data_IF_071768974051
#
_entry.id   IF_071768974051
#
_cell.length_a   1.000
_cell.length_b   1.000
_cell.length_c   1.000
_cell.angle_alpha   90.00
_cell.angle_beta   90.00
_cell.angle_gamma   90.00
#
_symmetry.space_group_name_H-M   'P 1'
#
loop_
_entity.id
_entity.type
_entity.pdbx_description
1 polymer ?
#
# COMPACT_ATOMS: atom_id res chain seq x y z
N UNK A 1 50.70 -14.68 5.64
CA UNK A 1 50.18 -13.63 6.75
C UNK A 1 48.99 -13.06 5.70
N UNK A 2 48.22 -13.39 6.19
CA UNK A 2 47.08 -13.06 4.77
C UNK A 2 45.56 -13.05 5.28
N UNK A 3 45.01 -14.15 6.12
CA UNK A 3 44.01 -14.89 6.53
C UNK A 3 43.60 -13.65 7.56
N UNK A 4 44.03 -12.84 8.27
CA UNK A 4 43.30 -12.06 8.90
C UNK A 4 42.69 -11.00 8.38
N UNK A 5 43.50 -10.48 7.48
CA UNK A 5 43.49 -9.36 6.78
C UNK A 5 42.00 -9.14 6.14
N UNK A 6 41.92 -10.78 5.20
CA UNK A 6 40.34 -10.88 4.19
C UNK A 6 39.26 -10.89 5.98
N UNK A 7 39.23 -11.39 7.08
CA UNK A 7 38.47 -11.92 7.84
C UNK A 7 38.40 -10.08 8.15
N UNK A 8 39.12 -9.09 8.51
CA UNK A 8 38.90 -7.62 8.60
C UNK A 8 37.70 -6.85 7.45
N UNK A 9 38.22 -7.59 6.28
CA UNK A 9 37.73 -6.69 5.25
C UNK A 9 36.06 -7.19 5.24
N UNK A 10 35.78 -8.36 5.69
CA UNK A 10 34.80 -9.12 5.38
C UNK A 10 33.63 -8.37 6.10
N UNK A 11 34.29 -8.37 7.96
CA UNK A 11 33.49 -7.49 8.89
C UNK A 11 33.21 -5.82 8.60
N UNK A 12 33.75 -5.52 8.10
CA UNK A 12 34.37 -4.09 7.57
C UNK A 12 32.64 -3.81 6.25
N UNK A 13 32.70 -4.84 5.46
CA UNK A 13 31.64 -4.95 4.46
C UNK A 13 29.98 -5.46 5.03
N UNK A 14 30.29 -6.00 6.48
CA UNK A 14 28.69 -6.54 6.56
C UNK A 14 28.49 -5.29 8.16
N UNK A 15 29.33 -4.49 8.34
CA UNK A 15 29.17 -3.19 8.87
C UNK A 15 28.75 -2.08 8.09
N UNK A 16 29.43 -2.00 6.69
CA UNK A 16 28.51 -0.84 5.83
C UNK A 16 27.28 -1.49 5.01
N UNK A 17 26.92 -2.95 4.95
CA UNK A 17 25.49 -3.28 4.49
C UNK A 17 24.83 -3.18 5.71
N UNK A 18 25.30 -3.19 7.18
CA UNK A 18 24.18 -3.10 7.75
C UNK A 18 23.69 -1.55 8.20
N UNK A 19 24.59 -0.40 8.01
CA UNK A 19 24.35 1.25 7.71
C UNK A 19 23.86 1.11 6.78
N UNK A 20 23.21 1.02 5.31
CA UNK A 20 23.25 1.12 4.58
C UNK A 20 21.35 0.47 4.89
N UNK A 21 20.99 0.15 5.56
CA UNK A 21 19.92 -0.67 6.01
C UNK A 21 18.60 -0.07 6.11
N UNK A 22 17.73 -0.23 4.85
CA UNK A 22 16.59 0.92 4.92
C UNK A 22 16.37 2.58 5.30
N UNK A 23 16.30 3.53 4.45
CA UNK A 23 15.47 4.14 4.22
C UNK A 23 13.88 4.39 4.61
N UNK A 24 13.67 3.92 5.27
CA UNK A 24 12.24 3.74 5.43
C UNK A 24 11.60 5.28 5.60
N UNK A 25 11.23 5.22 3.84
CA UNK A 25 10.71 6.50 4.04
C UNK A 25 9.20 6.32 4.39
N UNK A 26 9.18 7.08 5.66
CA UNK A 26 7.53 7.41 6.00
C UNK A 26 7.15 8.65 4.91
N UNK A 27 6.69 8.29 3.93
CA UNK A 27 5.95 9.01 2.95
C UNK A 27 4.44 8.56 3.59
N UNK A 28 4.62 10.17 4.71
CA UNK A 28 2.90 10.57 4.61
C UNK A 28 2.30 10.13 3.74
N UNK A 29 2.06 9.15 2.64
CA UNK A 29 0.82 8.86 2.02
C UNK A 29 -0.20 9.01 2.64
N UNK A 30 -1.22 9.86 2.01
CA UNK A 30 -2.46 10.01 2.67
C UNK A 30 -3.42 9.01 2.23
N UNK A 31 -3.88 8.30 3.59
CA UNK A 31 -3.79 6.56 3.45
C UNK A 31 -5.29 6.89 2.62
N UNK A 32 -5.08 5.99 1.54
CA UNK A 32 -5.68 6.35 0.26
C UNK A 32 -6.05 4.92 0.22
N UNK A 33 -7.06 4.17 -0.65
CA UNK A 33 -7.63 2.76 -0.38
C UNK A 33 -6.29 2.09 -1.51
N UNK A 34 -6.22 0.87 -1.22
CA UNK A 34 -5.02 0.71 -2.17
C UNK A 34 -5.72 0.03 -3.42
N UNK A 35 -4.98 0.22 -4.74
CA UNK A 35 -5.41 -0.04 -5.48
C UNK A 35 -6.16 -1.63 -6.21
N UNK A 36 -5.50 -2.62 -5.43
CA UNK A 36 -5.78 -4.16 -5.42
C UNK A 36 -7.28 -3.78 -4.86
N UNK A 37 -7.70 -3.42 -3.66
CA UNK A 37 -9.05 -2.97 -3.49
C UNK A 37 -10.37 -2.24 -4.10
N UNK A 38 -9.17 -1.26 -5.02
CA UNK A 38 -10.40 0.16 -5.80
C UNK A 38 -10.56 -1.09 -6.66
N UNK A 39 -9.97 -1.91 -7.55
CA UNK A 39 -10.24 -2.53 -8.56
C UNK A 39 -10.99 -3.92 -8.06
N UNK A 40 -10.93 -4.17 -7.08
CA UNK A 40 -12.23 -5.33 -6.62
C UNK A 40 -13.23 -4.63 -6.64
N UNK A 41 -13.78 -3.77 -5.80
CA UNK A 41 -14.81 -3.07 -5.60
C UNK A 41 -15.55 -2.47 -6.75
N UNK A 42 -14.48 -2.12 -8.20
CA UNK A 42 -15.65 -1.63 -9.20
C UNK A 42 -15.80 -2.80 -9.69
N UNK A 43 -15.07 -4.14 -9.60
CA UNK A 43 -15.67 -5.36 -10.62
C UNK A 43 -17.00 -5.35 -9.65
N UNK A 44 -16.91 -6.20 -8.30
CA UNK A 44 -18.09 -5.50 -7.93
C UNK A 44 -19.42 -4.84 -8.58
N UNK A 45 -18.82 -3.82 -8.37
CA UNK A 45 -20.16 -2.60 -9.05
C UNK A 45 -20.37 -3.32 -10.41
N UNK A 46 -19.66 -3.65 -10.86
CA UNK A 46 -19.63 -3.79 -12.49
C UNK A 46 -21.33 -5.42 -12.49
N UNK A 47 -20.70 -5.96 -11.41
CA UNK A 47 -21.90 -7.17 -11.03
C UNK A 47 -22.90 -7.06 -11.00
N UNK A 48 -23.41 -5.98 -10.26
CA UNK A 48 -24.52 -5.40 -9.92
C UNK A 48 -25.34 -4.51 -10.48
N UNK A 49 -26.52 -4.62 -10.65
CA UNK A 49 -27.46 -3.65 -11.70
C UNK A 49 -28.03 -2.70 -10.20
N UNK A 50 -27.18 -1.60 -10.40
CA UNK A 50 -27.15 -0.30 -9.80
C UNK A 50 -28.61 0.55 -9.60
N UNK A 51 -29.69 -0.22 -9.39
CA UNK A 51 -30.97 0.85 -9.72
C UNK A 51 -31.18 2.13 -9.21
N UNK A 52 -30.71 1.80 -8.06
CA UNK A 52 -30.90 2.97 -6.92
C UNK A 52 -29.86 4.07 -6.88
N UNK A 53 -28.66 3.87 -7.47
CA UNK A 53 -27.32 4.80 -7.06
C UNK A 53 -26.96 4.50 -6.01
N UNK A 54 -27.10 3.83 -5.27
CA UNK A 54 -26.10 3.63 -3.97
C UNK A 54 -24.67 3.22 -4.29
N UNK A 55 -24.30 3.15 -5.58
CA UNK A 55 -22.54 3.16 -5.87
C UNK A 55 -22.30 3.91 -6.69
N UNK A 56 -23.41 4.84 -6.86
CA UNK A 56 -23.11 6.32 -7.75
C UNK A 56 -21.43 7.13 -7.54
N UNK A 57 -21.28 6.91 -6.10
CA UNK A 57 -19.77 7.53 -5.87
C UNK A 57 -18.50 6.60 -5.55
N UNK A 58 -18.53 5.45 -6.58
CA UNK A 58 -17.90 4.24 -7.33
C UNK A 58 -17.47 4.75 -8.24
N UNK A 59 -16.40 5.86 -8.82
CA UNK A 59 -16.01 6.11 -9.75
C UNK A 59 -14.58 5.34 -10.40
N UNK A 60 -14.67 5.16 -11.18
CA UNK A 60 -13.46 4.27 -12.28
C UNK A 60 -12.62 5.56 -12.48
N UNK A 61 -12.25 5.95 -11.62
CA UNK A 61 -10.75 7.84 -11.65
C UNK A 61 -9.24 6.28 -11.13
N UNK A 62 -8.20 6.36 -12.00
CA UNK A 62 -6.96 6.17 -11.65
C UNK A 62 -6.84 6.74 -9.88
N UNK A 63 -7.23 7.65 -9.89
CA UNK A 63 -7.00 8.75 -8.58
C UNK A 63 -7.88 8.59 -7.73
N UNK A 64 -9.47 7.75 -7.77
CA UNK A 64 -10.23 7.71 -7.04
C UNK A 64 -9.63 6.99 -5.76
N UNK A 65 -9.32 7.56 -4.25
CA UNK A 65 -9.53 7.31 -3.15
C UNK A 65 -10.93 6.35 -2.70
N UNK A 66 -10.87 4.84 -2.51
CA UNK A 66 -12.22 4.40 -2.89
C UNK A 66 -12.47 4.02 -0.94
N UNK A 67 -11.82 4.91 -0.18
CA UNK A 67 -12.21 4.77 1.24
C UNK A 67 -13.06 6.36 1.60
N UNK A 68 -13.30 7.26 0.21
CA UNK A 68 -13.87 8.04 0.22
C UNK A 68 -15.39 7.92 -0.42
N UNK A 69 -15.60 6.75 -0.85
CA UNK A 69 -16.94 6.28 -1.36
C UNK A 69 -17.91 5.68 -0.20
N UNK A 70 -19.24 6.02 -0.51
CA UNK A 70 -19.92 5.88 -0.14
C UNK A 70 -20.32 4.19 0.46
N UNK A 71 -20.53 4.04 1.54
CA UNK A 71 -20.70 2.70 1.56
C UNK A 71 -19.19 2.22 2.49
N UNK A 72 -17.95 2.40 1.63
CA UNK A 72 -16.72 1.87 2.13
C UNK A 72 -16.32 2.39 3.37
N UNK A 73 -16.17 1.52 4.36
CA UNK A 73 -14.99 2.04 5.35
C UNK A 73 -13.55 1.05 5.62
N UNK A 74 -13.11 2.24 5.42
CA UNK A 74 -11.34 1.70 5.74
C UNK A 74 -11.27 1.65 7.09
N UNK A 75 -9.97 0.60 7.12
CA UNK A 75 -9.16 1.08 8.27
C UNK A 75 -7.70 2.66 8.40
N UNK A 76 -7.83 3.20 9.24
CA UNK A 76 -7.70 4.69 8.91
C UNK A 76 -6.09 5.06 9.87
N UNK A 77 -5.57 3.04 9.85
CA UNK A 77 -3.82 3.09 9.93
C UNK A 77 -3.25 2.29 8.74
N UNK A 78 -3.90 1.73 7.99
CA UNK A 78 -3.82 0.29 6.81
C UNK A 78 -4.04 1.07 5.40
N UNK A 79 -5.40 1.57 5.47
CA UNK A 79 -5.90 2.07 4.35
C UNK A 79 -7.03 0.86 3.79
N UNK A 80 -7.01 -0.18 4.33
CA UNK A 80 -7.41 -1.49 4.11
C UNK A 80 -8.92 -1.32 4.07
N UNK A 81 -9.77 -1.45 2.86
CA UNK A 81 -11.06 -1.56 3.50
C UNK A 81 -11.91 -2.58 4.56
N UNK A 82 -12.36 -2.22 5.38
CA UNK A 82 -12.61 -3.62 6.23
C UNK A 82 -14.25 -3.49 6.29
N UNK A 83 -15.11 -2.99 5.55
CA UNK A 83 -16.66 -2.55 5.38
C UNK A 83 -17.24 -2.00 4.33
N UNK A 84 -18.42 -2.48 3.95
CA UNK A 84 -19.04 -2.04 2.64
C UNK A 84 -20.34 -2.02 2.86
#
# INVERSE_FOLDING_TARGET
>A
MMRNFNILIFHALLVVFSIVGFNSATENEEMTCKESERRALLKFKQSLQDEFGMLSTWKDDPNADCCKWKGVQCNNQTGYVEKL
#
